data_IF_122758041952
#
_entry.id   IF_122758041952
#
_cell.length_a   1.000
_cell.length_b   1.000
_cell.length_c   1.000
_cell.angle_alpha   90.00
_cell.angle_beta   90.00
_cell.angle_gamma   90.00
#
_symmetry.space_group_name_H-M   'P 1'
#
loop_
_entity.id
_entity.type
_entity.pdbx_description
1 polymer ?
#
# COMPACT_ATOMS: atom_id res chain seq x y z
N UNK A 1 -27.56 58.02 -22.66
CA UNK A 1 -26.05 57.68 -22.61
C UNK A 1 -25.90 57.39 -21.24
N UNK A 2 -26.10 55.52 -21.39
CA UNK A 2 -25.99 55.45 -19.40
C UNK A 2 -24.63 55.87 -18.86
N UNK A 3 -24.48 56.59 -17.73
CA UNK A 3 -23.65 56.67 -16.79
C UNK A 3 -23.15 55.85 -16.12
N UNK A 4 -23.19 54.74 -16.09
CA UNK A 4 -23.10 53.65 -15.77
C UNK A 4 -21.93 52.62 -16.96
N UNK A 5 -22.24 53.09 -17.99
CA UNK A 5 -21.32 52.90 -19.06
C UNK A 5 -20.16 53.04 -19.11
N UNK A 6 -20.25 55.04 -18.74
CA UNK A 6 -18.93 55.94 -18.59
C UNK A 6 -17.78 55.10 -17.52
N UNK A 7 -18.50 54.63 -16.43
CA UNK A 7 -17.94 54.33 -15.04
C UNK A 7 -17.32 53.47 -15.33
N UNK A 8 -17.75 51.65 -16.05
CA UNK A 8 -17.28 50.95 -16.38
C UNK A 8 -15.78 50.94 -17.43
N UNK A 9 -16.01 51.78 -18.46
CA UNK A 9 -14.83 52.21 -19.07
C UNK A 9 -13.74 53.22 -18.65
N UNK A 10 -14.06 53.80 -17.99
CA UNK A 10 -13.04 54.56 -16.84
C UNK A 10 -12.66 53.73 -15.68
N UNK A 11 -12.91 52.69 -15.44
CA UNK A 11 -12.55 51.00 -14.41
C UNK A 11 -11.37 50.48 -15.36
N UNK A 12 -12.05 50.10 -16.74
CA UNK A 12 -11.07 49.88 -17.18
C UNK A 12 -9.52 50.32 -17.45
N UNK A 13 -9.70 51.31 -17.92
CA UNK A 13 -8.68 52.39 -18.37
C UNK A 13 -7.56 52.16 -17.39
N UNK A 14 -7.77 52.83 -16.49
CA UNK A 14 -7.21 52.82 -14.91
C UNK A 14 -6.25 51.55 -14.33
N UNK A 15 -7.40 50.52 -14.81
CA UNK A 15 -6.64 49.14 -14.47
C UNK A 15 -5.58 48.88 -15.60
N UNK A 16 -6.23 49.37 -17.19
CA UNK A 16 -4.52 49.01 -18.05
C UNK A 16 -3.94 50.27 -17.87
N UNK A 17 -3.63 51.26 -17.75
CA UNK A 17 -2.51 51.92 -16.80
C UNK A 17 -2.10 51.50 -16.03
N UNK A 18 -2.47 50.97 -15.07
CA UNK A 18 -1.74 50.36 -13.33
C UNK A 18 -1.09 48.95 -14.16
N UNK A 19 -1.46 48.00 -15.13
CA UNK A 19 -1.16 47.17 -14.99
C UNK A 19 0.32 47.48 -16.22
N UNK A 20 0.07 48.61 -17.15
CA UNK A 20 1.60 48.97 -18.09
C UNK A 20 2.44 49.66 -17.41
N UNK A 21 2.16 50.12 -15.87
CA UNK A 21 3.31 50.84 -15.11
C UNK A 21 3.61 49.75 -14.62
N UNK A 22 2.79 48.46 -13.70
CA UNK A 22 3.55 47.61 -12.70
C UNK A 22 4.84 47.12 -14.10
N UNK A 23 4.34 46.66 -15.55
CA UNK A 23 4.91 45.67 -16.31
C UNK A 23 6.50 46.60 -16.62
N UNK A 24 6.38 47.93 -16.68
CA UNK A 24 7.33 48.76 -16.70
C UNK A 24 8.38 49.31 -15.85
N UNK A 25 7.64 49.51 -14.81
CA UNK A 25 8.46 48.95 -13.28
C UNK A 25 9.38 47.84 -13.24
N UNK A 26 9.03 47.08 -13.87
CA UNK A 26 10.09 45.30 -13.61
C UNK A 26 11.14 45.02 -14.37
N UNK A 27 11.72 46.38 -15.56
CA UNK A 27 12.40 46.60 -16.16
C UNK A 27 13.36 47.83 -16.04
N UNK A 28 13.25 47.91 -14.81
CA UNK A 28 14.00 49.12 -14.31
C UNK A 28 15.05 48.60 -12.84
N UNK A 29 14.21 47.28 -12.21
CA UNK A 29 15.07 46.87 -11.36
C UNK A 29 16.09 45.94 -11.98
N UNK A 30 17.36 45.79 -11.92
CA UNK A 30 18.26 45.33 -12.76
C UNK A 30 18.56 44.60 -11.13
N UNK A 31 17.66 43.93 -10.39
CA UNK A 31 18.05 42.73 -9.46
C UNK A 31 18.17 41.43 -10.04
N UNK A 32 19.65 41.57 -10.03
CA UNK A 32 20.57 40.13 -10.44
C UNK A 32 19.50 39.47 -9.37
N UNK A 33 19.03 38.04 -10.20
CA UNK A 33 18.56 36.90 -9.49
C UNK A 33 19.44 36.74 -8.18
N UNK A 34 19.51 37.38 -6.81
CA UNK A 34 19.39 36.74 -5.51
C UNK A 34 19.09 35.28 -5.69
N UNK A 35 20.48 34.45 -6.63
CA UNK A 35 19.88 33.09 -6.47
C UNK A 35 19.85 32.67 -4.61
N UNK A 36 18.64 32.65 -4.25
CA UNK A 36 18.69 31.95 -2.91
C UNK A 36 19.06 30.64 -3.03
N UNK A 37 20.54 30.54 -2.57
CA UNK A 37 20.75 29.47 -2.46
C UNK A 37 20.48 28.62 -1.30
N UNK A 38 19.26 28.08 -1.61
CA UNK A 38 18.72 27.10 -0.86
C UNK A 38 19.39 26.33 -0.58
N UNK A 39 19.60 26.35 1.14
CA UNK A 39 20.49 25.38 2.11
C UNK A 39 19.37 23.95 1.92
N UNK A 40 20.33 23.32 1.36
CA UNK A 40 19.87 21.81 1.28
C UNK A 40 19.78 21.08 2.42
N UNK A 41 19.10 21.56 3.62
CA UNK A 41 18.92 21.06 4.67
C UNK A 41 18.35 19.19 4.90
N UNK A 42 19.68 19.23 4.53
CA UNK A 42 19.39 17.50 4.46
C UNK A 42 18.67 16.96 6.16
N UNK A 43 17.35 16.53 5.80
CA UNK A 43 16.51 16.74 7.24
C UNK A 43 16.70 14.74 7.04
N UNK A 44 17.94 14.31 7.63
CA UNK A 44 17.54 13.09 8.53
C UNK A 44 16.27 13.03 9.19
N UNK A 45 15.11 12.22 8.65
CA UNK A 45 14.51 11.60 10.09
C UNK A 45 14.96 11.24 11.23
N UNK A 46 15.06 11.96 12.53
CA UNK A 46 15.67 11.57 13.66
C UNK A 46 15.40 10.68 13.99
N UNK A 47 14.05 9.94 13.33
CA UNK A 47 13.58 8.56 14.11
C UNK A 47 12.81 7.98 13.13
N UNK A 48 13.26 6.42 12.40
CA UNK A 48 12.36 6.34 11.18
C UNK A 48 11.61 5.08 12.05
N UNK A 49 10.41 4.68 12.00
CA UNK A 49 9.26 3.91 12.60
C UNK A 49 8.65 2.88 11.55
N UNK A 50 8.77 1.79 11.75
CA UNK A 50 7.77 1.09 11.30
C UNK A 50 6.90 0.15 12.00
N UNK A 51 5.81 0.62 11.37
CA UNK A 51 4.49 -0.12 12.10
C UNK A 51 4.55 -1.65 11.58
N UNK A 52 4.05 -2.65 12.77
CA UNK A 52 4.35 -3.60 12.58
C UNK A 52 2.35 -4.71 12.60
N UNK A 53 2.03 -5.86 11.83
CA UNK A 53 0.88 -5.72 12.02
C UNK A 53 1.09 -6.78 13.32
N UNK A 54 0.02 -6.87 14.44
CA UNK A 54 0.28 -7.70 15.78
C UNK A 54 -0.68 -8.87 15.50
N UNK A 55 -0.98 -9.54 14.60
CA UNK A 55 -1.10 -10.73 14.78
C UNK A 55 -2.80 -10.91 13.84
N UNK A 56 -3.15 -12.15 13.36
CA UNK A 56 -3.94 -12.43 12.54
C UNK A 56 -5.30 -11.81 13.15
N UNK A 57 -6.33 -11.51 12.23
CA UNK A 57 -7.52 -10.60 12.96
C UNK A 57 -8.77 -11.24 12.35
N UNK A 58 -9.50 -11.96 13.36
CA UNK A 58 -11.27 -12.12 12.97
C UNK A 58 -11.74 -12.06 12.12
N UNK A 59 -12.19 -12.05 11.32
CA UNK A 59 -12.69 -11.60 9.91
C UNK A 59 -14.29 -11.01 10.53
N UNK A 60 -14.78 -12.04 11.72
CA UNK A 60 -16.37 -11.86 11.99
C UNK A 60 -16.44 -10.61 13.05
N UNK A 61 -14.92 -10.75 14.00
CA UNK A 61 -14.95 -9.72 15.05
C UNK A 61 -13.73 -9.11 14.69
N UNK A 62 -12.88 -8.06 14.39
CA UNK A 62 -11.79 -7.17 13.62
C UNK A 62 -11.34 -6.82 14.82
N UNK A 63 -11.79 -6.85 16.05
CA UNK A 63 -11.30 -6.60 17.33
C UNK A 63 -10.67 -7.71 17.96
N UNK A 64 -10.73 -8.80 17.72
CA UNK A 64 -10.26 -10.04 18.19
C UNK A 64 -8.90 -10.52 16.70
N UNK A 65 -8.14 -10.55 18.01
CA UNK A 65 -6.55 -10.41 17.30
C UNK A 65 -5.90 -11.41 17.59
N UNK A 66 -5.37 -12.14 16.94
CA UNK A 66 -4.67 -13.79 17.24
C UNK A 66 -2.85 -13.22 17.65
N UNK A 67 -2.62 -13.90 19.05
CA UNK A 67 -0.75 -13.44 18.92
C UNK A 67 -0.08 -13.39 18.14
N UNK A 68 0.77 -12.04 17.99
CA UNK A 68 1.96 -12.43 16.98
C UNK A 68 3.39 -12.11 17.53
N UNK A 69 4.52 -12.75 16.92
CA UNK A 69 5.98 -12.55 17.27
C UNK A 69 6.71 -11.51 16.00
N UNK A 70 7.36 -10.82 16.89
CA UNK A 70 8.35 -9.57 16.15
C UNK A 70 9.69 -9.88 16.11
N UNK A 71 10.50 -10.03 15.10
CA UNK A 71 12.04 -9.92 15.00
C UNK A 71 12.76 -8.50 14.57
N UNK A 72 12.71 -7.97 15.01
CA UNK A 72 13.66 -6.77 14.65
C UNK A 72 15.50 -6.71 14.55
N UNK A 73 16.30 -5.94 13.82
CA UNK A 73 17.56 -6.18 14.09
C UNK A 73 18.05 -5.13 14.96
N UNK A 74 17.33 -4.46 15.69
CA UNK A 74 17.46 -3.91 16.82
C UNK A 74 17.74 -4.99 18.17
N UNK A 75 16.74 -6.29 18.01
CA UNK A 75 16.54 -7.22 19.06
C UNK A 75 17.22 -8.42 18.45
N UNK A 76 18.26 -8.94 19.48
CA UNK A 76 18.54 -10.51 19.39
C UNK A 76 17.47 -11.27 19.62
N UNK A 77 16.26 -11.21 20.35
CA UNK A 77 15.54 -12.07 20.94
C UNK A 77 14.45 -11.75 19.99
N UNK A 78 13.26 -12.48 19.95
CA UNK A 78 12.13 -12.28 19.35
C UNK A 78 10.97 -11.49 20.96
N UNK A 79 10.32 -10.30 20.30
CA UNK A 79 9.40 -9.72 20.96
C UNK A 79 8.17 -10.74 21.06
N UNK A 80 7.39 -11.06 21.99
CA UNK A 80 5.86 -11.58 22.31
C UNK A 80 5.10 -10.84 23.36
N UNK A 81 4.16 -10.13 23.18
CA UNK A 81 3.55 -9.92 22.00
C UNK A 81 3.75 -9.10 21.26
N UNK A 82 3.84 -9.11 19.80
CA UNK A 82 4.22 -8.38 18.50
C UNK A 82 4.27 -6.85 19.31
N UNK A 83 4.88 -6.24 19.02
CA UNK A 83 4.92 -4.19 19.50
C UNK A 83 4.27 -3.94 17.95
N UNK A 84 3.48 -2.88 17.72
CA UNK A 84 2.52 -2.29 17.08
C UNK A 84 3.52 -0.85 16.03
N UNK A 85 4.58 -1.15 16.78
CA UNK A 85 5.78 -0.52 16.32
C UNK A 85 6.92 -0.73 16.73
N UNK A 86 8.12 -1.04 15.84
CA UNK A 86 9.99 -0.64 15.76
C UNK A 86 9.88 0.64 15.48
N UNK A 87 10.82 1.13 16.33
CA UNK A 87 11.44 2.62 16.40
C UNK A 87 13.24 2.53 16.15
N UNK A 88 13.52 3.24 15.04
CA UNK A 88 15.19 3.05 14.65
C UNK A 88 16.10 4.09 16.08
N UNK A 89 17.04 3.76 16.55
CA UNK A 89 17.59 4.42 17.67
C UNK A 89 18.73 4.43 16.94
N UNK A 90 19.57 6.22 17.08
CA UNK A 90 21.01 6.62 16.39
C UNK A 90 21.43 6.48 15.20
N UNK A 91 20.20 6.84 14.77
CA UNK A 91 19.98 6.92 12.97
C UNK A 91 19.93 5.48 12.34
N UNK A 92 20.00 5.03 13.08
CA UNK A 92 19.89 3.00 12.24
C UNK A 92 18.27 2.67 11.74
N UNK A 93 18.41 2.67 10.72
CA UNK A 93 17.06 2.46 9.91
C UNK A 93 16.71 0.63 10.20
N UNK A 94 15.54 0.66 11.47
CA UNK A 94 15.39 -0.84 11.55
C UNK A 94 14.75 -1.85 10.39
N UNK A 95 15.06 -3.24 10.61
CA UNK A 95 14.13 -3.94 10.23
C UNK A 95 13.79 -5.12 10.92
N UNK A 96 12.45 -5.31 10.51
CA UNK A 96 11.87 -5.79 11.86
C UNK A 96 10.43 -6.90 10.36
N UNK A 97 10.46 -7.99 11.39
CA UNK A 97 9.42 -9.09 10.50
C UNK A 97 8.85 -9.41 11.72
N UNK A 98 7.63 -9.97 11.34
CA UNK A 98 5.96 -10.30 12.21
C UNK A 98 5.75 -11.60 11.35
N UNK A 99 6.02 -12.91 12.26
CA UNK A 99 5.92 -14.12 12.53
C UNK A 99 3.85 -14.57 12.90
N UNK A 100 3.31 -14.56 12.60
CA UNK A 100 2.08 -14.93 13.46
C UNK A 100 1.46 -16.60 12.96
N UNK A 101 0.85 -17.26 13.91
CA UNK A 101 0.64 -18.85 13.26
C UNK A 101 -0.52 -19.41 14.32
N UNK A 102 -1.36 -19.82 13.62
CA UNK A 102 -2.22 -20.35 14.38
C UNK A 102 -3.20 -22.03 14.10
N UNK A 103 -2.92 -22.56 14.86
CA UNK A 103 -2.69 -24.33 14.39
C UNK A 103 -4.32 -24.96 14.33
N UNK A 104 -4.99 -24.22 14.21
CA UNK A 104 -6.72 -24.22 14.07
C UNK A 104 -7.61 -23.16 14.66
N UNK A 105 -9.21 -23.39 14.06
CA UNK A 105 -10.41 -22.39 13.87
C UNK A 105 -10.28 -21.60 12.47
N UNK A 106 -10.64 -20.73 12.63
CA UNK A 106 -10.54 -19.72 11.34
C UNK A 106 -9.86 -18.74 10.97
N UNK A 107 -8.85 -18.80 12.14
CA UNK A 107 -7.74 -18.42 11.76
C UNK A 107 -6.29 -19.16 11.12
N UNK A 108 -6.47 -20.14 11.20
CA UNK A 108 -5.61 -21.19 11.04
C UNK A 108 -4.66 -21.23 9.86
N UNK A 109 -3.37 -20.79 10.26
CA UNK A 109 -2.41 -20.53 8.92
C UNK A 109 -0.77 -20.36 9.72
N UNK A 110 0.21 -19.95 8.93
CA UNK A 110 1.19 -19.71 9.29
C UNK A 110 1.57 -18.48 7.85
N UNK A 111 1.82 -17.40 9.01
CA UNK A 111 2.43 -16.12 7.86
C UNK A 111 3.48 -15.43 7.98
N UNK A 112 4.40 -14.74 7.81
CA UNK A 112 5.75 -14.17 8.28
C UNK A 112 5.47 -13.13 7.19
N UNK A 113 5.50 -11.98 7.53
CA UNK A 113 5.48 -10.36 7.04
C UNK A 113 6.27 -9.25 7.53
N UNK A 114 6.76 -8.55 6.67
CA UNK A 114 7.79 -7.38 7.10
C UNK A 114 6.61 -6.29 7.69
N UNK A 115 7.35 -5.57 8.99
CA UNK A 115 6.95 -4.40 9.30
C UNK A 115 7.48 -3.35 7.93
N UNK A 116 6.48 -1.88 8.26
CA UNK A 116 6.21 -1.37 6.79
C UNK A 116 6.40 0.09 7.19
N UNK A 117 6.91 0.77 6.51
CA UNK A 117 6.81 2.02 6.98
C UNK A 117 5.83 2.90 6.54
N UNK A 118 5.37 3.51 6.92
CA UNK A 118 3.58 4.10 6.55
C UNK A 118 4.53 5.27 5.56
N UNK A 119 3.35 4.88 4.27
CA UNK A 119 3.39 5.83 2.86
C UNK A 119 2.18 6.27 2.71
N UNK A 120 1.64 7.28 1.82
CA UNK A 120 0.82 8.39 1.48
C UNK A 120 -0.05 7.29 0.34
N UNK A 121 0.50 6.52 -0.56
CA UNK A 121 0.14 5.48 -1.74
C UNK A 121 0.87 4.18 -1.70
N UNK A 122 0.10 3.37 -1.86
CA UNK A 122 0.53 1.78 -1.64
C UNK A 122 -0.49 1.11 -2.27
N UNK A 123 -0.29 0.15 -2.99
CA UNK A 123 -0.74 -1.09 -3.55
C UNK A 123 -1.30 -2.52 -2.99
N UNK A 124 -2.03 -2.96 -2.32
CA UNK A 124 -1.93 -4.75 -1.95
C UNK A 124 -2.86 -5.73 -2.98
N UNK A 125 -2.62 -6.94 -3.79
CA UNK A 125 -2.96 -7.01 -4.60
C UNK A 125 -2.84 -8.85 -4.01
N UNK A 126 -4.37 -8.98 -3.29
CA UNK A 126 -4.50 -9.92 -2.33
C UNK A 126 -5.41 -10.55 -1.94
N UNK A 127 -6.48 -11.85 -2.26
CA UNK A 127 -6.95 -12.19 -1.69
C UNK A 127 -8.55 -11.98 -2.43
N UNK A 128 -9.69 -12.41 -1.75
CA UNK A 128 -10.84 -12.35 -2.42
C UNK A 128 -11.93 -11.91 -1.55
N UNK A 129 -13.61 -12.05 -2.10
CA UNK A 129 -14.74 -11.37 -1.01
C UNK A 129 -15.84 -12.51 -1.42
N UNK A 130 -15.63 -13.52 -2.36
CA UNK A 130 -16.74 -14.18 -2.44
C UNK A 130 -16.49 -15.29 -1.44
N UNK A 131 -17.77 -16.01 -1.70
CA UNK A 131 -18.50 -16.86 -0.44
C UNK A 131 -17.17 -17.48 -0.58
N UNK A 132 -16.72 -18.38 1.41
CA UNK A 132 -15.50 -19.01 1.56
C UNK A 132 -14.08 -17.90 1.59
N UNK A 133 -14.18 -17.01 0.96
CA UNK A 133 -12.79 -15.85 1.33
C UNK A 133 -13.22 -14.67 1.64
N UNK A 134 -12.49 -14.14 2.25
CA UNK A 134 -12.41 -12.97 3.09
C UNK A 134 -10.92 -12.47 3.24
N UNK A 135 -11.15 -11.06 2.82
CA UNK A 135 -10.00 -10.03 2.84
C UNK A 135 -10.16 -9.08 4.08
N UNK A 136 -9.42 -8.72 5.15
CA UNK A 136 -9.06 -7.69 6.14
C UNK A 136 -8.18 -6.53 5.79
N UNK A 137 -8.27 -5.82 5.46
CA UNK A 137 -7.32 -4.69 5.60
C UNK A 137 -6.83 -4.11 6.53
N UNK A 138 -5.54 -4.19 6.84
CA UNK A 138 -5.16 -3.46 7.99
C UNK A 138 -4.39 -2.60 8.02
N UNK A 139 -4.64 -1.56 8.68
CA UNK A 139 -4.14 -0.35 8.31
C UNK A 139 -3.52 0.43 9.87
N UNK A 140 -2.22 0.81 10.00
CA UNK A 140 -1.51 1.16 10.90
C UNK A 140 -1.23 2.57 10.83
N UNK A 141 -1.22 3.54 12.00
CA UNK A 141 -0.86 5.08 11.47
C UNK A 141 0.21 4.77 13.15
N UNK A 142 1.13 4.65 12.94
CA UNK A 142 2.43 5.03 13.86
C UNK A 142 2.90 6.72 14.30
N UNK A 143 2.21 7.47 13.27
CA UNK A 143 2.29 8.72 13.21
C UNK A 143 1.70 9.74 14.37
N UNK A 144 1.83 10.85 14.90
CA UNK A 144 1.12 11.32 16.02
C UNK A 144 0.03 12.33 15.69
N UNK A 145 -0.48 12.06 14.63
CA UNK A 145 -1.42 12.98 13.88
C UNK A 145 -2.63 11.74 13.46
N UNK A 146 -3.88 12.04 13.18
CA UNK A 146 -4.93 11.21 12.34
C UNK A 146 -4.95 11.48 11.06
N UNK A 147 -4.68 9.80 10.35
CA UNK A 147 -4.87 9.99 9.31
C UNK A 147 -5.89 9.56 8.87
N UNK A 148 -6.68 10.21 7.10
CA UNK A 148 -7.69 10.07 6.58
C UNK A 148 -7.20 9.11 5.23
N UNK A 149 -7.94 7.44 4.80
CA UNK A 149 -7.36 7.04 4.14
C UNK A 149 -8.47 6.50 3.15
N UNK A 150 -8.28 6.81 1.78
CA UNK A 150 -9.15 6.30 0.72
C UNK A 150 -8.60 5.33 -0.01
N UNK A 151 -9.69 4.47 -0.02
CA UNK A 151 -9.50 3.04 -0.60
C UNK A 151 -10.06 2.52 -1.77
N UNK A 152 -9.65 2.68 -2.80
CA UNK A 152 -9.99 1.74 -4.19
C UNK A 152 -9.76 0.91 -3.65
N UNK A 153 -10.73 -0.02 -4.85
CA UNK A 153 -10.90 -1.87 -5.09
C UNK A 153 -10.80 -1.67 -6.91
N UNK A 154 -10.27 -3.10 -6.54
CA UNK A 154 -10.00 -3.43 -8.36
C UNK A 154 -10.00 -4.71 -8.46
N UNK A 155 -10.86 -5.30 -9.68
CA UNK A 155 -11.01 -6.58 -9.88
C UNK A 155 -11.00 -7.20 -11.04
N UNK A 156 -10.88 -8.25 -11.75
CA UNK A 156 -10.38 -8.78 -12.88
C UNK A 156 -11.10 -8.08 -14.16
N UNK A 157 -11.64 -6.92 -14.08
CA UNK A 157 -12.48 -6.48 -15.26
C UNK A 157 -12.26 -4.90 -14.50
N UNK A 158 -11.77 -4.34 -14.28
CA UNK A 158 -11.05 -2.96 -13.58
C UNK A 158 -11.65 -2.79 -12.75
N UNK A 159 -11.67 -1.00 -12.31
CA UNK A 159 -12.12 -0.65 -10.68
C UNK A 159 -13.38 -0.81 -10.95
N UNK A 160 -13.76 -1.26 -9.33
CA UNK A 160 -14.97 -1.96 -8.91
C UNK A 160 -15.59 -0.83 -8.70
N UNK A 161 -15.49 -0.16 -7.81
CA UNK A 161 -16.18 1.24 -7.64
C UNK A 161 -15.95 2.47 -8.11
N UNK A 162 -16.53 3.70 -8.62
CA UNK A 162 -16.08 4.95 -8.36
C UNK A 162 -16.11 5.93 -7.29
N UNK A 163 -16.16 5.81 -6.37
CA UNK A 163 -16.00 6.21 -5.29
C UNK A 163 -15.44 5.71 -4.42
N UNK A 164 -14.30 6.13 -3.38
CA UNK A 164 -13.32 5.75 -2.79
C UNK A 164 -14.22 5.48 -1.24
N UNK A 165 -13.90 4.11 -0.76
CA UNK A 165 -14.46 3.97 0.82
C UNK A 165 -12.91 4.91 1.34
N UNK A 166 -13.62 5.03 2.71
CA UNK A 166 -12.75 6.01 3.36
C UNK A 166 -12.61 5.55 4.78
N UNK A 167 -11.98 5.85 5.67
CA UNK A 167 -11.70 5.61 7.32
C UNK A 167 -10.72 6.36 7.54
N UNK A 168 -10.75 6.50 8.78
CA UNK A 168 -9.89 7.11 9.76
C UNK A 168 -9.09 6.51 10.84
N UNK A 169 -7.58 6.62 10.31
CA UNK A 169 -6.93 5.95 11.63
C UNK A 169 -6.07 6.58 12.76
N UNK A 170 -6.73 6.84 13.92
CA UNK A 170 -6.30 7.72 14.47
C UNK A 170 -4.62 7.55 14.71
N UNK A 171 -3.83 8.89 15.77
CA UNK A 171 -2.73 8.68 15.74
C UNK A 171 -2.47 7.24 16.86
N UNK A 172 -1.16 6.75 16.25
CA UNK A 172 -0.72 5.53 17.21
C UNK A 172 -1.41 4.76 17.10
N UNK A 173 -2.92 4.19 16.35
CA UNK A 173 -3.43 3.04 16.56
C UNK A 173 -3.66 2.47 14.90
N UNK A 174 -4.05 1.23 15.22
CA UNK A 174 -4.26 0.15 14.00
C UNK A 174 -5.56 -0.35 13.85
N UNK A 175 -6.40 -0.36 12.58
CA UNK A 175 -7.44 -0.33 12.04
C UNK A 175 -7.89 -1.24 11.23
N UNK A 176 -8.87 -2.23 11.55
CA UNK A 176 -8.99 -3.33 10.54
C UNK A 176 -10.58 -2.99 9.93
N UNK A 177 -10.50 -3.61 8.71
CA UNK A 177 -11.80 -3.65 7.83
C UNK A 177 -11.60 -4.68 6.90
N UNK A 178 -13.28 -5.25 7.17
CA UNK A 178 -13.29 -6.47 6.46
C UNK A 178 -13.79 -5.59 5.00
N UNK A 179 -13.34 -6.42 3.73
CA UNK A 179 -13.10 -5.70 2.61
C UNK A 179 -14.56 -5.66 2.27
N UNK A 180 -14.85 -7.59 2.02
CA UNK A 180 -16.11 -8.18 2.05
C UNK A 180 -17.51 -7.14 2.15
N UNK A 181 -17.57 -6.30 2.99
CA UNK A 181 -18.32 -5.12 3.04
C UNK A 181 -18.11 -3.78 2.01
N UNK A 182 -17.28 -3.89 1.81
CA UNK A 182 -16.83 -2.39 0.17
C UNK A 182 -17.02 -2.81 -0.89
N UNK A 183 -15.75 -4.38 -0.95
CA UNK A 183 -16.35 -4.48 -2.28
C UNK A 183 -16.56 -6.21 -2.30
N UNK A 184 -17.68 -6.79 -2.44
CA UNK A 184 -18.57 -8.07 -2.46
C UNK A 184 -18.55 -8.64 -3.25
N UNK A 185 -18.39 -10.04 -3.33
CA UNK A 185 -18.34 -10.82 -4.68
C UNK A 185 -17.18 -10.94 -6.10
N UNK A 186 -15.85 -10.45 -5.09
CA UNK A 186 -14.85 -10.22 -5.94
C UNK A 186 -14.07 -11.64 -5.52
N UNK A 187 -13.51 -12.18 -6.78
CA UNK A 187 -12.97 -13.43 -7.21
C UNK A 187 -11.56 -12.61 -7.04
N UNK A 188 -10.80 -11.55 -7.39
CA UNK A 188 -9.54 -11.50 -7.42
C UNK A 188 -9.46 -9.94 -6.86
N UNK A 189 -9.32 -9.77 -5.98
CA UNK A 189 -9.49 -8.16 -5.31
C UNK A 189 -7.79 -7.67 -5.30
N UNK A 190 -7.93 -6.48 -6.08
CA UNK A 190 -6.30 -5.64 -5.23
C UNK A 190 -7.61 -4.19 -4.52
N UNK A 191 -6.16 -3.45 -4.11
CA UNK A 191 -6.80 -2.38 -3.53
C UNK A 191 -5.41 -1.37 -3.69
N UNK A 192 -6.36 -0.01 -3.59
CA UNK A 192 -4.64 1.15 -3.74
C UNK A 192 -5.69 1.92 -2.58
N UNK A 193 -4.52 2.12 -1.47
CA UNK A 193 -4.99 2.91 -0.35
C UNK A 193 -4.01 3.97 -0.60
N UNK A 194 -4.97 5.00 -0.30
CA UNK A 194 -4.23 6.38 -0.48
C UNK A 194 -4.50 6.97 0.89
N UNK A 195 -3.80 7.74 2.24
CA UNK A 195 -3.76 8.01 2.75
C UNK A 195 -2.88 9.99 3.00
N UNK A 196 -3.26 10.59 3.59
CA UNK A 196 -3.09 11.92 4.20
C UNK A 196 -2.19 12.13 4.79
N UNK A 197 -1.29 13.30 5.62
CA UNK A 197 -0.43 13.30 6.60
C UNK A 197 1.10 12.78 6.09
N UNK A 198 1.11 11.86 7.05
CA UNK A 198 2.14 10.83 7.50
C UNK A 198 2.35 10.00 6.80
N UNK A 199 1.07 9.32 6.03
CA UNK A 199 0.61 8.26 6.07
C UNK A 199 0.01 7.14 6.46
N UNK A 200 0.25 5.77 6.20
CA UNK A 200 -0.62 4.41 7.06
C UNK A 200 0.75 3.46 6.64
N UNK A 201 0.91 2.50 7.18
CA UNK A 201 1.50 1.33 7.45
C UNK A 201 0.18 0.47 6.28
N UNK A 202 0.27 0.03 5.80
CA UNK A 202 -0.75 -1.18 5.27
C UNK A 202 -0.86 -2.60 4.98
N UNK A 203 -1.12 -3.81 5.49
CA UNK A 203 -1.26 -5.25 5.12
C UNK A 203 -3.09 -5.70 4.62
N UNK A 204 -3.19 -6.61 4.29
CA UNK A 204 -3.98 -7.15 3.91
C UNK A 204 -3.98 -8.76 4.26
N UNK A 205 -4.94 -9.22 5.24
CA UNK A 205 -5.08 -10.92 5.57
C UNK A 205 -6.44 -11.15 4.66
N UNK A 206 -5.56 -12.07 3.88
CA UNK A 206 -6.63 -13.27 3.07
C UNK A 206 -6.64 -14.57 3.48
N UNK A 207 -8.06 -14.84 3.64
CA UNK A 207 -8.56 -16.31 4.35
C UNK A 207 -9.78 -16.97 3.54
N UNK A 208 -9.06 -17.98 3.82
CA UNK A 208 -10.19 -18.84 2.75
C UNK A 208 -10.96 -20.21 3.92
N UNK A 209 -11.95 -20.22 3.29
CA UNK A 209 -12.75 -21.39 4.21
C UNK A 209 -13.31 -22.32 3.08
N UNK A 210 -13.60 -23.52 3.11
CA UNK A 210 -14.41 -25.05 2.18
C UNK A 210 -15.69 -25.20 3.30
N UNK A 211 -17.01 -24.54 3.23
CA UNK A 211 -17.56 -24.58 4.28
C UNK A 211 -17.11 -24.18 5.52
N UNK A 212 -17.01 -25.09 6.05
CA UNK A 212 -17.06 -25.00 8.17
C UNK A 212 -15.27 -24.97 8.20
N UNK A 213 -14.34 -25.55 7.14
CA UNK A 213 -13.36 -26.12 7.45
C UNK A 213 -12.26 -24.69 6.76
N UNK A 214 -11.52 -24.15 7.74
CA UNK A 214 -10.49 -23.32 7.33
C UNK A 214 -9.32 -24.08 6.24
N UNK A 215 -9.01 -23.25 5.30
CA UNK A 215 -8.35 -23.59 4.26
C UNK A 215 -6.99 -23.01 4.43
N UNK A 216 -6.73 -21.82 5.01
CA UNK A 216 -5.54 -21.28 5.41
C UNK A 216 -5.68 -19.39 5.91
N UNK A 217 -5.24 -19.19 6.20
CA UNK A 217 -5.03 -17.57 6.45
C UNK A 217 -3.42 -16.76 6.33
N UNK A 218 -2.88 -16.11 5.88
CA UNK A 218 -1.97 -15.51 5.06
C UNK A 218 -2.18 -14.16 5.27
N UNK A 219 -0.45 -13.06 5.36
CA UNK A 219 -0.66 -11.30 5.34
C UNK A 219 -0.24 -11.21 4.33
N UNK A 220 -0.24 -10.42 3.48
CA UNK A 220 0.17 -9.88 2.54
C UNK A 220 1.05 -8.15 2.76
N UNK A 221 1.85 -7.95 2.35
CA UNK A 221 2.29 -6.52 2.40
C UNK A 221 1.79 -5.69 1.25
N UNK A 222 1.77 -4.54 1.92
CA UNK A 222 1.32 -3.36 0.45
C UNK A 222 2.88 -3.39 -0.03
N UNK A 223 2.82 -3.20 -1.16
CA UNK A 223 3.58 -2.47 -2.04
C UNK A 223 3.29 -1.19 -2.76
N UNK A 224 4.78 -1.03 -3.86
CA UNK A 224 4.69 0.46 -4.46
C UNK A 224 4.96 -0.34 -5.91
N UNK A 225 3.88 0.52 -7.06
CA UNK A 225 4.12 -0.43 -7.83
C UNK A 225 5.66 -0.22 -8.66
N UNK A 226 6.36 -1.27 -9.76
CA UNK A 226 7.37 -1.54 -9.60
C UNK A 226 7.70 -1.86 -11.26
N UNK A 227 8.78 -2.07 -11.96
CA UNK A 227 8.60 -2.31 -13.62
C UNK A 227 9.50 -4.16 -13.46
N UNK A 228 10.07 -3.79 -11.70
CA UNK A 228 10.79 -5.50 -11.46
C UNK A 228 10.34 -5.31 -9.72
N UNK A 229 9.67 -6.47 -9.55
CA UNK A 229 9.44 -6.94 -7.83
C UNK A 229 10.28 -8.54 -8.19
N UNK A 230 10.39 -8.40 -6.67
CA UNK A 230 10.96 -9.92 -6.62
C UNK A 230 9.68 -10.41 -4.67
N UNK A 231 9.71 -12.09 -5.46
CA UNK A 231 8.88 -11.80 -4.52
C UNK A 231 9.72 -13.52 -3.22
N UNK A 232 9.80 -13.18 -2.33
CA UNK A 232 10.66 -14.38 -1.73
C UNK A 232 9.44 -15.62 -0.99
N UNK A 233 9.97 -16.48 -0.81
CA UNK A 233 9.35 -17.76 -0.11
C UNK A 233 7.93 -18.04 -0.77
N UNK A 234 8.18 -18.49 -2.14
CA UNK A 234 6.99 -19.22 -2.65
C UNK A 234 6.95 -20.20 -2.26
N UNK A 235 6.05 -21.40 -2.00
CA UNK A 235 5.90 -22.55 -1.93
C UNK A 235 6.06 -23.65 -2.78
N UNK A 236 7.07 -24.10 -3.16
CA UNK A 236 7.08 -24.58 -4.87
C UNK A 236 5.97 -26.37 -4.30
N UNK A 237 6.29 -26.64 -3.02
CA UNK A 237 5.11 -28.45 -2.77
C UNK A 237 4.03 -27.75 -3.21
N UNK A 238 3.03 -26.54 -2.82
CA UNK A 238 1.42 -26.13 -2.90
C UNK A 238 0.80 -25.15 -4.15
N UNK A 239 -0.05 -25.60 -4.54
CA UNK A 239 -0.95 -24.27 -5.46
C UNK A 239 -0.60 -22.95 -5.27
N UNK A 240 0.19 -22.35 -5.75
CA UNK A 240 0.45 -20.82 -5.75
C UNK A 240 0.42 -20.16 -7.17
N UNK A 241 -0.07 -19.32 -6.37
CA UNK A 241 -1.30 -18.02 -7.18
C UNK A 241 -0.60 -16.56 -7.18
N UNK A 242 0.09 -16.21 -8.54
CA UNK A 242 0.68 -14.74 -8.81
C UNK A 242 -0.78 -13.62 -8.58
N UNK A 243 -0.79 -12.88 -8.22
CA UNK A 243 -1.78 -11.62 -8.60
C UNK A 243 -0.73 -10.79 -9.10
N UNK A 244 -1.54 -10.51 -10.16
CA UNK A 244 -0.49 -8.99 -11.21
C UNK A 244 -1.81 -7.87 -11.09
N UNK A 245 -1.36 -7.00 -10.91
CA UNK A 245 -2.15 -5.69 -11.22
C UNK A 245 -1.51 -4.45 -11.79
N UNK A 246 -1.95 -3.78 -12.85
CA UNK A 246 -1.41 -3.14 -13.88
C UNK A 246 -2.13 -1.62 -13.24
N UNK A 247 -1.28 -0.61 -12.73
CA UNK A 247 -2.37 0.68 -12.04
C UNK A 247 -2.08 1.51 -13.31
N UNK A 248 -1.25 2.06 -13.80
CA UNK A 248 -1.23 3.25 -14.73
C UNK A 248 -1.33 3.05 -16.11
N UNK A 249 -1.16 2.03 -16.45
CA UNK A 249 -1.48 1.15 -17.96
C UNK A 249 -1.21 -0.05 -18.32
N UNK A 250 -1.65 -0.41 -19.59
CA UNK A 250 -1.30 -1.98 -19.74
C UNK A 250 0.11 -2.42 -19.66
N UNK A 251 0.30 -3.49 -18.96
CA UNK A 251 1.83 -4.16 -18.61
C UNK A 251 1.66 -5.45 -19.06
N UNK A 252 2.81 -5.77 -20.31
CA UNK A 252 3.40 -6.90 -20.39
C UNK A 252 4.53 -7.60 -19.36
N UNK A 253 3.89 -8.62 -18.40
CA UNK A 253 4.47 -9.02 -17.26
C UNK A 253 5.60 -10.53 -17.59
N UNK A 254 6.59 -10.46 -17.49
CA UNK A 254 7.25 -11.74 -17.47
C UNK A 254 7.91 -12.29 -16.14
N UNK A 255 7.80 -13.33 -15.81
CA UNK A 255 8.25 -14.05 -14.61
C UNK A 255 9.10 -15.23 -14.60
N UNK A 256 10.38 -14.65 -13.82
CA UNK A 256 11.07 -15.63 -13.83
C UNK A 256 11.33 -16.06 -12.10
N UNK A 257 11.94 -17.63 -11.70
CA UNK A 257 11.80 -18.15 -10.89
C UNK A 257 13.45 -17.95 -10.69
N UNK A 258 13.86 -17.88 -8.93
CA UNK A 258 15.39 -18.06 -8.71
C UNK A 258 15.47 -18.90 -7.88
N UNK A 259 16.43 -20.11 -8.31
CA UNK A 259 16.36 -21.28 -7.12
C UNK A 259 18.29 -21.38 -7.09
N UNK A 260 18.45 -22.58 -6.70
CA UNK A 260 20.08 -22.91 -6.33
C UNK A 260 20.37 -23.31 -7.68
N UNK A 261 19.98 -23.29 -9.10
CA UNK A 261 20.46 -23.69 -10.41
C UNK A 261 20.54 -22.29 -11.07
N UNK A 262 20.19 -21.23 -10.17
CA UNK A 262 20.20 -20.15 -11.20
C UNK A 262 18.76 -19.18 -11.44
N UNK A 263 18.58 -18.44 -12.90
CA UNK A 263 17.21 -17.79 -12.69
C UNK A 263 16.85 -17.89 -13.94
N UNK A 264 15.51 -18.76 -14.28
CA UNK A 264 14.67 -19.42 -15.32
C UNK A 264 14.14 -18.80 -15.43
N UNK A 265 13.47 -18.64 -17.02
CA UNK A 265 11.86 -18.52 -16.68
C UNK A 265 10.48 -19.41 -16.88
N UNK A 266 9.48 -18.70 -16.15
CA UNK A 266 8.58 -19.81 -15.85
C UNK A 266 8.16 -19.88 -16.99
N UNK A 267 7.70 -21.50 -17.03
CA UNK A 267 6.78 -21.81 -17.97
C UNK A 267 5.27 -21.80 -17.84
N UNK A 268 5.06 -20.28 -19.03
CA UNK A 268 3.55 -19.66 -19.00
C UNK A 268 3.84 -18.64 -18.56
N UNK A 269 5.00 -17.83 -18.12
CA UNK A 269 5.41 -16.58 -17.14
C UNK A 269 5.14 -15.77 -17.74
N UNK A 270 4.41 -15.62 -18.84
CA UNK A 270 4.25 -14.21 -19.82
C UNK A 270 2.76 -13.84 -19.99
N UNK A 271 2.43 -12.62 -19.32
CA UNK A 271 1.09 -12.02 -19.81
C UNK A 271 1.18 -10.64 -19.84
N UNK A 272 -0.24 -10.31 -20.38
CA UNK A 272 -0.80 -8.96 -20.63
C UNK A 272 -1.97 -8.65 -19.03
N UNK A 273 -1.35 -7.88 -18.36
CA UNK A 273 -2.22 -7.33 -17.80
C UNK A 273 -3.39 -6.04 -18.43
N UNK A 274 -4.29 -5.59 -18.14
CA UNK A 274 -4.73 -4.30 -18.98
C UNK A 274 -5.00 -3.76 -17.55
N UNK A 275 -4.82 -2.37 -18.27
CA UNK A 275 -5.07 -1.10 -16.86
C UNK A 275 -6.21 -1.18 -16.38
N UNK A 276 -5.71 -1.30 -14.88
CA UNK A 276 -6.64 -1.17 -13.67
C UNK A 276 -7.27 -2.88 -13.61
N UNK A 277 -6.48 -3.74 -13.98
CA UNK A 277 -7.22 -5.40 -13.80
C UNK A 277 -6.74 -5.96 -13.27
N UNK A 278 -7.01 -6.88 -12.10
CA UNK A 278 -6.12 -8.17 -11.79
C UNK A 278 -6.16 -9.32 -12.92
N UNK A 279 -4.92 -9.92 -13.11
CA UNK A 279 -4.63 -10.97 -13.33
C UNK A 279 -4.23 -12.27 -12.43
N UNK A 280 -4.92 -13.06 -12.09
CA UNK A 280 -4.00 -14.20 -11.64
C UNK A 280 -3.35 -15.33 -12.69
N UNK A 281 -2.18 -15.65 -12.13
CA UNK A 281 -1.38 -16.45 -12.99
C UNK A 281 -0.55 -17.71 -12.13
N UNK A 282 -1.28 -19.09 -12.61
CA UNK A 282 -0.17 -20.05 -11.50
C UNK A 282 0.86 -20.05 -11.48
N UNK A 283 1.66 -20.31 -10.76
CA UNK A 283 3.11 -20.99 -10.66
C UNK A 283 3.37 -22.12 -10.75
N UNK A 284 2.78 -22.79 -11.14
CA UNK A 284 2.75 -24.36 -11.61
C UNK A 284 4.49 -24.75 -12.23
N UNK A 285 5.22 -25.30 -11.38
CA UNK A 285 6.16 -25.46 -12.52
C UNK A 285 7.73 -24.69 -11.76
N UNK A 286 7.42 -23.93 -10.66
CA UNK A 286 8.55 -23.11 -9.61
C UNK A 286 9.31 -24.39 -9.13
N UNK A 287 8.35 -25.58 -9.00
CA UNK A 287 8.95 -26.71 -8.28
C UNK A 287 9.88 -28.06 -8.96
N UNK A 288 10.00 -27.97 -9.96
CA UNK A 288 10.33 -28.89 -10.93
C UNK A 288 11.42 -29.53 -10.88
N UNK A 289 12.79 -28.69 -10.44
CA UNK A 289 13.46 -28.92 -10.00
C UNK A 289 14.56 -28.91 -8.78
N UNK A 290 13.67 -28.69 -7.61
CA UNK A 290 14.22 -28.85 -6.34
C UNK A 290 14.65 -30.20 -5.86
N UNK A 291 15.58 -30.92 -6.75
CA UNK A 291 15.78 -32.80 -5.86
C UNK A 291 17.57 -32.50 -5.69
#
# INVERSE_FOLDING_TARGET
MNVHRIASLGAIALAGLGATVLASGSLLIDSAPTSVEGSEQSAHPSQVQLACPTGLVDPFNTTNVAAATTWSSLSRTPISPAPASVTGVGGVIPTALTLVGQGGGELAGLSAVGCAAPRTSQWIAAGATTSGADMVLILSNPGPTASVVSVDGYGATGPINATPRQVTVAAGTTVSVLLAGWFPDEGSLAVHVQADGGGVAAWAQASLMNGEIPQGTTLASAVVPATTQTILGVDPSGTSLLRLLAPSGEAHVSVSVADSDGVHPLGGGQAAVAQGSTLEMPLDGASKDST
#
